data_IF_729187037407
#
_entry.id   IF_729187037407
#
_cell.length_a   1.000
_cell.length_b   1.000
_cell.length_c   1.000
_cell.angle_alpha   90.00
_cell.angle_beta   90.00
_cell.angle_gamma   90.00
#
_symmetry.space_group_name_H-M   'P 1'
#
loop_
_entity.id
_entity.type
_entity.pdbx_description
1 polymer ?
#
# COMPACT_ATOMS: atom_id res chain seq x y z
N UNK A 1 0.36 4.20 20.46
CA UNK A 1 1.33 3.49 19.59
C UNK A 1 2.03 4.15 18.65
N UNK A 2 3.32 3.53 18.37
CA UNK A 2 4.07 4.44 17.53
C UNK A 2 3.77 3.91 15.88
N UNK A 3 4.67 4.59 15.35
CA UNK A 3 4.61 3.99 13.78
C UNK A 3 5.25 2.53 13.97
N UNK A 4 6.49 2.08 14.02
CA UNK A 4 6.91 0.79 14.37
C UNK A 4 6.10 -0.55 14.98
N UNK A 5 5.76 0.46 16.14
CA UNK A 5 4.54 -0.71 16.52
C UNK A 5 3.15 -1.09 15.79
N UNK A 6 3.15 -0.14 15.36
CA UNK A 6 1.63 -0.37 14.40
C UNK A 6 2.10 -1.13 13.22
N UNK A 7 3.25 -0.88 12.24
CA UNK A 7 3.40 -1.90 11.58
C UNK A 7 3.56 -3.30 12.05
N UNK A 8 4.66 -3.67 13.14
CA UNK A 8 4.78 -5.02 14.03
C UNK A 8 3.27 -5.68 14.43
N UNK A 9 2.54 -4.91 14.99
CA UNK A 9 1.23 -5.06 15.25
C UNK A 9 0.68 -5.62 13.68
N UNK A 10 0.66 -5.10 12.44
CA UNK A 10 -0.24 -5.29 11.66
C UNK A 10 0.31 -6.71 11.18
N UNK A 11 1.46 -6.67 10.76
CA UNK A 11 2.39 -7.65 9.26
C UNK A 11 2.91 -8.50 10.15
N UNK A 12 2.92 -8.73 11.95
CA UNK A 12 3.43 -9.53 12.43
C UNK A 12 5.37 -9.28 12.91
N UNK A 13 6.10 -10.04 13.83
CA UNK A 13 7.14 -9.89 14.80
C UNK A 13 8.19 -10.04 13.02
N UNK A 14 7.88 -10.99 12.41
CA UNK A 14 8.50 -11.58 11.31
C UNK A 14 8.65 -10.81 9.94
N UNK A 15 7.57 -9.93 9.90
CA UNK A 15 7.15 -9.53 8.39
C UNK A 15 6.99 -7.66 8.81
N UNK A 16 6.94 -7.34 9.88
CA UNK A 16 6.71 -5.51 10.51
C UNK A 16 8.29 -5.35 11.21
N UNK A 17 9.30 -5.49 10.16
CA UNK A 17 10.14 -5.09 10.34
C UNK A 17 10.67 -3.53 10.90
N UNK A 18 11.70 -3.03 11.57
CA UNK A 18 12.28 -1.30 11.21
C UNK A 18 12.68 -1.22 9.80
N UNK A 19 12.77 -2.09 8.61
CA UNK A 19 13.21 -1.51 7.44
C UNK A 19 11.81 -1.63 6.38
N UNK A 20 10.67 -2.22 7.14
CA UNK A 20 9.70 -2.17 6.03
C UNK A 20 8.81 -0.80 6.86
N UNK A 21 8.93 -0.44 7.96
CA UNK A 21 8.31 0.73 8.52
C UNK A 21 9.28 1.90 8.08
N UNK A 22 10.05 1.68 7.95
CA UNK A 22 11.32 3.06 7.44
C UNK A 22 10.57 3.26 5.70
N UNK A 23 10.97 1.91 5.23
CA UNK A 23 10.33 1.94 3.38
C UNK A 23 9.17 2.94 3.35
N UNK A 24 8.17 2.57 4.31
CA UNK A 24 7.05 3.27 3.89
C UNK A 24 6.59 4.36 4.22
N UNK A 25 7.71 4.64 5.40
CA UNK A 25 7.34 5.92 5.80
C UNK A 25 8.31 7.06 4.74
N UNK A 26 9.32 6.46 3.77
CA UNK A 26 9.76 7.19 3.08
C UNK A 26 9.36 7.29 1.83
N UNK A 27 8.57 6.52 0.96
CA UNK A 27 7.75 6.10 0.08
C UNK A 27 6.61 7.45 0.03
N UNK A 28 5.56 7.55 1.52
CA UNK A 28 4.60 8.57 1.97
C UNK A 28 4.96 9.64 1.81
N UNK A 29 6.19 9.98 2.25
CA UNK A 29 6.55 11.41 2.49
C UNK A 29 7.03 11.55 1.37
N UNK A 30 8.09 10.73 0.53
CA UNK A 30 7.93 11.61 -1.02
C UNK A 30 7.25 11.60 -2.45
N UNK A 31 5.85 10.78 -1.82
CA UNK A 31 4.90 10.98 -2.69
C UNK A 31 3.54 11.84 -1.78
N UNK A 32 3.79 12.24 -0.66
CA UNK A 32 2.45 13.31 0.18
C UNK A 32 1.08 12.17 0.32
N UNK A 33 1.51 10.78 0.45
CA UNK A 33 0.52 9.56 0.52
C UNK A 33 0.66 8.96 2.09
N UNK A 34 -0.82 9.28 2.60
CA UNK A 34 -0.03 9.05 4.10
C UNK A 34 0.05 7.54 3.94
N UNK A 35 0.95 7.16 5.19
CA UNK A 35 1.96 6.19 5.35
C UNK A 35 0.40 4.90 5.65
N UNK A 36 -0.57 5.07 6.44
CA UNK A 36 -1.72 4.08 7.03
C UNK A 36 -2.17 3.79 6.12
N UNK A 37 -2.22 4.80 4.46
CA UNK A 37 -2.68 4.29 3.54
C UNK A 37 -2.29 3.31 3.06
N UNK A 38 -0.79 3.39 2.64
CA UNK A 38 -0.02 2.40 1.96
C UNK A 38 0.21 1.23 2.76
N UNK A 39 0.31 1.51 4.21
CA UNK A 39 0.66 -0.09 4.91
C UNK A 39 -1.26 -0.77 4.90
N UNK A 40 -2.15 -0.48 4.82
CA UNK A 40 -3.21 -0.86 4.67
C UNK A 40 -3.19 -1.42 3.11
N UNK A 41 -3.18 -1.17 1.71
CA UNK A 41 -2.94 -1.17 0.34
C UNK A 41 -1.47 -2.34 0.71
N UNK A 42 -0.41 -2.72 1.10
CA UNK A 42 0.48 -3.80 1.47
C UNK A 42 -0.31 -5.16 2.33
N UNK A 43 -0.85 -4.82 3.52
CA UNK A 43 -1.76 -5.83 3.96
C UNK A 43 -2.88 -6.30 3.22
N UNK A 44 -3.53 -5.87 2.36
CA UNK A 44 -4.83 -6.25 1.69
C UNK A 44 -4.03 -7.36 0.62
N UNK A 45 -2.87 -6.28 -0.08
CA UNK A 45 -2.27 -7.24 -1.25
C UNK A 45 -1.96 -8.37 -0.98
N UNK A 46 -0.89 -8.42 -0.09
CA UNK A 46 0.67 -9.16 0.31
C UNK A 46 0.14 -9.84 1.27
N UNK A 47 -0.33 -9.22 2.65
CA UNK A 47 -0.36 -10.08 3.67
C UNK A 47 1.20 -8.91 4.19
N UNK A 48 1.81 -8.02 3.76
CA UNK A 48 3.22 -7.53 3.81
C UNK A 48 3.91 -8.58 3.68
N UNK A 49 3.96 -9.64 2.70
CA UNK A 49 4.92 -10.95 2.12
C UNK A 49 5.68 -10.00 0.93
N UNK A 50 6.87 -9.50 1.01
CA UNK A 50 7.78 -8.67 -0.48
C UNK A 50 7.44 -9.87 -1.54
N UNK A 51 7.33 -10.98 -1.08
CA UNK A 51 8.06 -12.15 -1.70
C UNK A 51 6.20 -12.85 -3.05
N UNK A 52 5.12 -12.22 -2.55
CA UNK A 52 4.18 -12.67 -2.88
C UNK A 52 3.74 -12.20 -4.37
N UNK A 53 3.34 -13.17 -4.88
CA UNK A 53 2.99 -13.56 -5.92
C UNK A 53 1.75 -14.16 -6.77
N UNK A 54 0.82 -13.37 -7.46
CA UNK A 54 -0.66 -13.80 -7.85
C UNK A 54 -0.92 -14.76 -9.33
N UNK A 55 -2.05 -15.25 -9.49
CA UNK A 55 -2.39 -15.46 -10.54
C UNK A 55 -2.03 -14.63 -11.63
N UNK A 56 -2.33 -13.01 -11.83
CA UNK A 56 -1.69 -12.30 -12.77
C UNK A 56 -0.45 -11.81 -13.51
N UNK A 57 0.21 -12.50 -12.10
CA UNK A 57 1.77 -11.88 -12.28
C UNK A 57 1.98 -10.71 -11.44
N UNK A 58 0.47 -10.35 -10.96
CA UNK A 58 1.34 -8.96 -9.50
C UNK A 58 2.08 -9.68 -9.04
N UNK A 59 3.01 -8.63 -8.63
CA UNK A 59 4.20 -9.20 -7.63
C UNK A 59 4.66 -7.88 -6.75
N UNK A 60 4.75 -9.18 -5.35
CA UNK A 60 5.59 -8.66 -3.88
C UNK A 60 4.66 -7.60 -2.76
N UNK A 61 4.86 -6.47 -2.15
CA UNK A 61 3.98 -5.64 -1.28
C UNK A 61 2.87 -5.24 -1.21
N UNK A 62 2.87 -4.59 -3.13
CA UNK A 62 1.58 -3.54 -3.68
C UNK A 62 1.02 -4.49 -4.69
N UNK A 63 1.12 -5.91 -5.07
CA UNK A 63 0.71 -6.67 -5.75
C UNK A 63 0.60 -5.69 -7.39
N UNK A 64 1.76 -5.08 -7.92
CA UNK A 64 1.96 -4.16 -9.22
C UNK A 64 1.80 -5.53 -10.13
N UNK A 65 1.59 -5.09 -11.00
CA UNK A 65 1.73 -6.36 -12.25
C UNK A 65 1.87 -5.22 -13.12
N UNK A 66 3.81 -5.86 -13.88
CA UNK A 66 4.48 -5.47 -14.68
C UNK A 66 4.29 -4.95 -16.34
N UNK A 67 3.57 -5.95 -16.80
CA UNK A 67 3.01 -5.91 -17.99
C UNK A 67 1.99 -4.60 -18.06
N UNK A 68 1.38 -3.79 -17.23
CA UNK A 68 0.61 -2.65 -17.08
C UNK A 68 1.65 -0.94 -16.44
N UNK A 69 2.71 -1.47 -16.00
CA UNK A 69 3.28 -1.07 -15.47
C UNK A 69 5.07 -0.25 -16.20
N UNK A 70 5.23 -0.86 -17.51
CA UNK A 70 6.24 -0.83 -17.75
C UNK A 70 7.12 0.41 -17.83
N UNK A 71 6.12 1.68 -18.58
CA UNK A 71 6.63 2.99 -18.58
C UNK A 71 7.03 3.40 -17.33
N UNK A 72 6.01 3.07 -16.18
CA UNK A 72 6.31 4.11 -14.89
C UNK A 72 7.29 2.84 -14.70
N UNK A 73 7.67 1.96 -14.09
CA UNK A 73 9.08 1.40 -13.92
C UNK A 73 10.24 1.74 -14.78
N UNK A 74 10.14 1.92 -15.44
CA UNK A 74 11.30 2.27 -16.55
C UNK A 74 11.52 3.73 -15.83
N UNK A 75 10.73 4.61 -15.80
CA UNK A 75 10.84 6.28 -15.24
C UNK A 75 11.30 6.12 -14.11
N UNK A 76 10.64 5.18 -13.00
CA UNK A 76 11.17 5.31 -11.70
C UNK A 76 12.72 4.72 -11.36
N UNK A 77 13.09 3.56 -12.59
CA UNK A 77 14.30 2.45 -12.71
C UNK A 77 14.34 1.69 -11.77
N UNK A 78 12.99 1.15 -11.74
CA UNK A 78 12.53 -0.45 -11.09
C UNK A 78 13.04 -1.39 -12.22
N UNK A 79 13.62 -2.45 -11.18
CA UNK A 79 14.01 -3.29 -12.09
C UNK A 79 13.76 -5.21 -11.41
N UNK A 80 12.86 -4.71 -10.34
CA UNK A 80 12.86 -5.93 -9.28
C UNK A 80 11.54 -5.31 -8.60
N UNK A 81 10.74 -6.15 -8.81
CA UNK A 81 9.64 -5.94 -8.04
C UNK A 81 9.33 -6.58 -6.61
N UNK A 82 10.01 -7.84 -6.72
CA UNK A 82 10.03 -8.29 -5.08
C UNK A 82 11.11 -7.35 -4.34
N UNK A 83 11.70 -6.47 -4.75
CA UNK A 83 12.59 -5.77 -3.85
C UNK A 83 11.01 -4.66 -3.13
N UNK A 84 11.09 -4.38 -1.71
CA UNK A 84 10.26 -3.83 -0.72
C UNK A 84 10.53 -2.33 -1.49
N UNK A 85 11.09 -1.66 -1.39
CA UNK A 85 11.17 0.06 -1.70
C UNK A 85 11.06 0.19 -3.32
N UNK A 86 11.52 -0.62 -4.38
CA UNK A 86 10.96 -0.64 -5.59
C UNK A 86 9.29 -0.50 -5.74
N UNK A 87 8.63 -2.12 -5.31
CA UNK A 87 7.47 -2.23 -4.98
C UNK A 87 6.65 -0.49 -4.63
N UNK A 88 6.95 -0.64 -3.56
CA UNK A 88 6.61 0.55 -2.29
C UNK A 88 6.19 1.68 -3.94
N UNK A 89 7.37 2.14 -4.41
CA UNK A 89 7.19 3.07 -4.88
C UNK A 89 6.89 3.13 -6.10
N UNK A 90 6.62 2.12 -6.90
CA UNK A 90 5.68 1.48 -8.12
C UNK A 90 4.33 2.00 -7.50
N UNK A 91 3.68 1.04 -6.76
CA UNK A 91 2.63 1.20 -6.51
C UNK A 91 2.13 2.29 -5.65
N UNK A 92 2.64 2.99 -4.92
CA UNK A 92 1.98 4.28 -4.60
C UNK A 92 2.62 5.32 -5.80
N UNK A 93 3.44 5.56 -6.61
CA UNK A 93 3.36 6.03 -8.10
C UNK A 93 2.02 6.31 -8.75
N UNK A 94 1.63 4.83 -8.89
CA UNK A 94 0.05 4.49 -9.32
C UNK A 94 -1.03 5.17 -8.33
N UNK A 95 -0.88 4.86 -7.23
CA UNK A 95 -2.11 5.50 -6.45
C UNK A 95 -2.38 6.83 -6.22
N UNK A 96 -0.91 7.71 -6.53
CA UNK A 96 -0.38 9.18 -6.64
C UNK A 96 -0.88 9.84 -8.10
N UNK A 97 -1.02 8.93 -9.32
CA UNK A 97 -0.91 9.16 -10.40
C UNK A 97 -2.78 9.39 -10.31
N UNK A 98 -4.03 8.61 -9.79
CA UNK A 98 -4.65 8.02 -9.45
C UNK A 98 -5.14 9.11 -8.64
N UNK A 99 -5.01 10.02 -8.10
CA UNK A 99 -5.30 10.95 -6.98
C UNK A 99 -6.28 10.18 -5.41
N UNK A 100 -5.12 9.49 -5.13
CA UNK A 100 -5.99 8.62 -3.98
C UNK A 100 -6.23 10.19 -2.69
N UNK A 101 -4.92 11.27 -2.60
CA UNK A 101 -5.73 11.94 -1.60
C UNK A 101 -6.81 12.55 -1.55
N UNK A 102 -7.24 12.58 -2.91
CA UNK A 102 -8.42 13.07 -3.60
C UNK A 102 -9.79 12.67 -3.12
N UNK A 103 -9.40 11.81 -4.15
CA UNK A 103 -11.05 10.70 -4.24
C UNK A 103 -10.04 9.29 -3.81
N UNK A 104 -9.80 9.00 -2.59
CA UNK A 104 -9.29 7.68 -2.05
C UNK A 104 -10.46 6.25 -2.60
N UNK A 105 -11.55 6.07 -2.33
CA UNK A 105 -12.49 5.34 -3.15
C UNK A 105 -12.55 5.06 -4.70
N UNK A 106 -12.58 5.94 -5.18
CA UNK A 106 -12.09 5.88 -6.56
C UNK A 106 -10.89 5.57 -7.12
N UNK A 107 -9.58 5.89 -6.85
CA UNK A 107 -8.30 5.17 -6.73
C UNK A 107 -8.23 4.06 -6.35
N UNK A 108 -8.61 3.90 -5.79
CA UNK A 108 -8.43 2.53 -4.80
C UNK A 108 -9.45 1.55 -5.77
N UNK A 109 -10.27 1.75 -5.98
CA UNK A 109 -11.12 0.87 -6.86
C UNK A 109 -10.69 0.83 -8.48
N UNK A 110 -9.88 1.55 -8.86
CA UNK A 110 -9.52 1.35 -10.12
C UNK A 110 -8.01 0.80 -9.54
N UNK A 111 -7.07 0.82 -8.52
CA UNK A 111 -5.86 0.54 -8.61
C UNK A 111 -6.02 -1.32 -8.52
N UNK A 112 -7.52 -1.68 -7.92
CA UNK A 112 -7.98 -3.00 -7.95
C UNK A 112 -7.93 -3.40 -9.17
N UNK A 113 -9.10 -2.57 -9.76
CA UNK A 113 -9.91 -3.73 -10.70
C UNK A 113 -10.17 -2.37 -12.37
N UNK A 114 -8.86 -1.66 -12.77
CA UNK A 114 -8.57 -1.43 -13.85
C UNK A 114 -10.26 -0.13 -13.86
N UNK A 115 -9.81 0.76 -14.89
CA UNK A 115 -10.80 1.90 -15.18
C UNK A 115 -12.19 1.51 -15.41
N UNK A 116 -12.79 0.65 -15.65
CA UNK A 116 -13.92 -0.15 -15.23
C UNK A 116 -14.17 -0.81 -13.91
N UNK A 117 -14.18 -0.53 -12.63
CA UNK A 117 -13.66 -1.69 -11.69
C UNK A 117 -15.03 -2.34 -11.32
N UNK A 118 -14.66 -3.39 -11.37
CA UNK A 118 -16.38 -4.16 -10.89
C UNK A 118 -16.41 -4.11 -9.57
N UNK A 119 -17.73 -4.83 -9.04
CA UNK A 119 -18.08 -4.32 -7.82
C UNK A 119 -17.13 -5.01 -6.50
N UNK A 120 -16.51 -5.95 -6.90
CA UNK A 120 -15.59 -6.33 -6.02
C UNK A 120 -14.71 -5.33 -5.60
N UNK A 121 -14.23 -4.56 -6.81
CA UNK A 121 -13.49 -3.74 -6.37
C UNK A 121 -13.27 -2.64 -5.56
N UNK A 122 -14.79 -2.25 -5.46
CA UNK A 122 -15.46 -1.02 -5.11
C UNK A 122 -15.58 -1.43 -3.03
N UNK A 123 -15.80 -2.90 -3.14
CA UNK A 123 -15.66 -3.71 -1.27
C UNK A 123 -14.12 -3.41 -1.12
N UNK A 124 -13.27 -3.81 -2.16
CA UNK A 124 -11.71 -3.83 -2.01
C UNK A 124 -11.76 -2.14 -1.36
N UNK A 125 -12.06 -1.30 -2.05
CA UNK A 125 -11.76 -0.28 -1.84
C UNK A 125 -12.24 0.58 -0.34
N UNK A 126 -13.24 -0.02 -0.23
CA UNK A 126 -13.85 0.36 1.52
C UNK A 126 -13.36 -0.37 2.33
N UNK A 127 -12.89 -1.58 2.02
CA UNK A 127 -11.95 -2.20 3.21
C UNK A 127 -10.73 -1.59 3.20
N UNK A 128 -9.43 -1.60 2.36
CA UNK A 128 -8.52 -0.99 2.52
C UNK A 128 -9.01 1.31 3.47
N UNK A 129 -10.05 1.37 3.23
CA UNK A 129 -10.13 2.89 4.17
C UNK A 129 -10.54 2.67 5.39
N UNK A 130 -11.46 1.52 5.74
CA UNK A 130 -11.65 1.36 6.69
C UNK A 130 -10.50 0.55 7.70
N UNK A 131 -10.02 -0.25 7.24
CA UNK A 131 -7.89 -0.42 7.90
C UNK A 131 -7.63 0.55 8.23
N UNK A 132 -7.28 1.32 7.47
CA UNK A 132 -6.73 2.88 7.04
C UNK A 132 -7.23 3.67 8.18
N UNK A 133 -8.84 3.89 8.60
CA UNK A 133 -8.87 4.48 9.88
C UNK A 133 -8.67 4.29 11.17
N UNK A 134 -8.64 2.28 10.77
CA UNK A 134 -8.12 1.88 12.14
C UNK A 134 -6.74 2.32 12.60
N UNK A 135 -5.96 2.17 11.55
CA UNK A 135 -4.85 2.07 11.78
C UNK A 135 -4.30 3.54 12.53
N UNK A 136 -5.14 4.85 11.72
CA UNK A 136 -5.11 6.16 11.90
C UNK A 136 -5.71 6.16 13.68
N UNK A 137 -6.29 5.54 14.29
CA UNK A 137 -6.90 5.52 15.41
C UNK A 137 -6.19 5.22 16.51
N UNK A 138 -4.98 3.96 16.58
CA UNK A 138 -4.19 3.70 16.69
C UNK A 138 -3.38 4.09 16.59
N UNK A 139 -2.48 4.65 15.92
CA UNK A 139 -1.55 5.62 16.43
C UNK A 139 -2.22 7.03 17.19
N UNK A 140 -3.13 7.31 16.94
CA UNK A 140 -3.40 9.02 17.88
C UNK A 140 -4.79 8.66 18.72
N UNK A 141 -5.54 7.98 18.41
CA UNK A 141 -6.83 8.18 18.89
C UNK A 141 -7.02 7.11 20.48
N UNK A 142 -6.51 6.16 21.00
CA UNK A 142 -5.57 5.84 21.68
C UNK A 142 -5.49 6.66 22.86
N UNK A 143 -4.60 7.44 23.02
CA UNK A 143 -4.53 8.79 23.86
C UNK A 143 -5.17 9.78 24.38
N UNK A 144 -6.74 9.49 23.34
CA UNK A 144 -7.62 10.26 23.77
C UNK A 144 -8.66 9.82 24.87
N UNK A 145 -8.09 8.08 24.50
CA UNK A 145 -9.40 7.57 25.65
C UNK A 145 -8.59 6.96 26.37
N UNK A 146 -7.26 7.38 26.92
CA UNK A 146 -6.90 7.24 28.01
C UNK A 146 -6.86 8.39 29.01
#
# INVERSE_FOLDING_TARGET
MNWLELVTTVCGATLGTPELAHNIDTVATEYKVDRTLILSVVWGESRCKPEAHGKSDDRGLMQVVPKWHGRRMARLGVTNLFDPLQNLRTGTDFLSALRVTEDPAHALAIYNGGFTPPPRSHSYANSVILRKSEYDGLLNGHEAGS
#
